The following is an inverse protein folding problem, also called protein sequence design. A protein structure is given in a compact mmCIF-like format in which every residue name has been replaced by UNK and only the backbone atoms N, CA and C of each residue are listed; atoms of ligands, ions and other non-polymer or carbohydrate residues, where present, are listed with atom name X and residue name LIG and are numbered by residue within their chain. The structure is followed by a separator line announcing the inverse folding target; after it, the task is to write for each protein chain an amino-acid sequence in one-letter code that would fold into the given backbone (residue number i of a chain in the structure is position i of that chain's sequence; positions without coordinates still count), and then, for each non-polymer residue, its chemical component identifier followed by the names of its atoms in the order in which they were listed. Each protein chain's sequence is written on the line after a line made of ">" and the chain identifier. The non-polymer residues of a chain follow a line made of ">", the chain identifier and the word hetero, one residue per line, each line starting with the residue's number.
data_IF_461427860992
#
_entry.id   IF_461427860992
#
_cell.length_a   1.000
_cell.length_b   1.000
_cell.length_c   1.000
_cell.angle_alpha   90.00
_cell.angle_beta   90.00
_cell.angle_gamma   90.00
#
_symmetry.space_group_name_H-M   'P 1'
#
loop_
_entity.id
_entity.type
_entity.pdbx_description
1 polymer ?
#
# COMPACT_ATOMS: atom_id res chain seq x y z
N UNK A 1 3.28 6.02 -3.29
CA UNK A 1 2.95 5.90 -1.99
C UNK A 1 3.73 6.91 -1.57
N UNK A 2 2.89 8.08 -0.60
CA UNK A 2 3.59 9.02 0.15
C UNK A 2 3.09 8.79 1.45
N UNK A 3 4.16 8.88 2.88
CA UNK A 3 3.78 8.84 4.06
C UNK A 3 3.89 10.44 4.47
N UNK A 4 4.02 11.23 4.43
CA UNK A 4 3.87 12.59 4.58
C UNK A 4 5.82 12.95 4.48
N UNK A 5 5.45 13.97 3.78
CA UNK A 5 7.11 15.02 3.71
C UNK A 5 7.09 15.99 2.16
N UNK A 6 6.01 15.70 1.34
CA UNK A 6 5.42 16.67 0.35
C UNK A 6 6.53 16.56 -0.14
N UNK A 7 7.70 16.63 -0.89
CA UNK A 7 8.62 16.48 -1.48
C UNK A 7 8.36 15.81 -2.94
N UNK A 8 7.95 16.95 -3.86
CA UNK A 8 7.49 17.19 -5.08
C UNK A 8 8.12 15.44 -5.83
N UNK A 9 7.90 14.78 -5.75
CA UNK A 9 8.08 13.53 -6.72
C UNK A 9 7.80 13.97 -8.00
N UNK A 10 8.43 14.23 -9.12
CA UNK A 10 7.44 14.16 -10.28
C UNK A 10 6.74 13.55 -10.89
N UNK A 11 4.95 14.01 -11.29
CA UNK A 11 3.96 13.03 -11.28
C UNK A 11 4.04 12.95 -13.04
N UNK A 12 3.87 11.31 -13.00
CA UNK A 12 3.88 10.23 -14.18
C UNK A 12 2.40 10.45 -14.76
N UNK A 13 1.86 10.50 -16.21
CA UNK A 13 1.13 9.71 -16.52
C UNK A 13 0.96 8.02 -16.40
N UNK A 14 -0.70 7.90 -16.09
CA UNK A 14 -0.83 6.43 -15.95
C UNK A 14 0.03 5.68 -14.97
N UNK A 15 0.05 6.77 -13.47
CA UNK A 15 0.75 5.75 -12.39
C UNK A 15 -0.75 6.44 -11.16
N UNK A 16 -0.84 5.82 -10.20
CA UNK A 16 -1.64 5.52 -9.22
C UNK A 16 -0.74 6.20 -8.25
N UNK A 17 -0.99 7.37 -8.12
CA UNK A 17 -0.43 7.88 -6.50
C UNK A 17 -1.29 7.94 -5.58
N UNK A 18 -1.18 7.08 -3.80
CA UNK A 18 -1.62 6.66 -2.81
C UNK A 18 -1.06 7.79 -1.98
N UNK A 19 -1.55 8.30 -1.46
CA UNK A 19 -1.00 9.26 0.29
C UNK A 19 -1.51 8.70 1.11
N UNK A 20 -0.59 8.33 2.14
CA UNK A 20 -1.04 7.61 3.37
C UNK A 20 -0.83 9.01 4.45
N UNK A 21 -2.24 9.06 5.34
CA UNK A 21 -1.95 9.92 6.17
C UNK A 21 -1.60 9.01 7.93
N UNK A 22 -0.38 9.44 7.53
CA UNK A 22 0.65 8.64 9.25
C UNK A 22 0.99 9.70 9.86
N UNK A 23 1.11 9.13 11.29
CA UNK A 23 1.68 10.54 12.14
C UNK A 23 2.81 10.21 12.30
N UNK A 24 4.06 11.05 12.35
CA UNK A 24 5.50 11.17 12.43
C UNK A 24 6.20 10.36 13.32
N UNK A 25 6.77 8.92 12.93
CA UNK A 25 7.15 8.37 14.11
C UNK A 25 8.46 8.91 14.88
N UNK A 26 8.92 10.15 14.77
CA UNK A 26 10.36 10.36 15.17
C UNK A 26 10.15 11.19 16.28
N UNK A 27 10.64 10.63 17.42
CA UNK A 27 10.92 11.13 18.61
C UNK A 27 9.49 10.62 19.73
N UNK A 28 8.88 9.38 18.99
CA UNK A 28 7.45 9.05 18.97
C UNK A 28 8.29 7.97 20.49
N UNK A 29 7.74 7.05 21.36
CA UNK A 29 7.60 5.81 22.36
C UNK A 29 7.43 4.98 21.33
N UNK A 30 8.30 3.55 21.54
CA UNK A 30 8.56 2.64 20.74
C UNK A 30 7.33 1.50 20.24
N UNK A 31 5.93 2.04 21.46
CA UNK A 31 5.02 1.42 21.54
C UNK A 31 3.70 2.27 20.45
N UNK A 32 4.19 3.51 20.31
CA UNK A 32 3.45 4.18 19.19
C UNK A 32 4.08 3.72 17.70
N UNK A 33 4.86 3.79 17.62
CA UNK A 33 6.04 3.69 16.47
C UNK A 33 5.29 2.06 15.76
N UNK A 34 5.51 1.14 16.57
CA UNK A 34 5.09 -0.30 16.31
C UNK A 34 3.58 -0.48 15.85
N UNK A 35 2.82 0.60 16.75
CA UNK A 35 1.63 1.18 15.96
C UNK A 35 1.44 1.63 14.51
N UNK A 36 1.81 2.75 14.53
CA UNK A 36 2.64 3.30 13.06
C UNK A 36 2.81 1.87 11.87
N UNK A 37 3.69 1.02 12.51
CA UNK A 37 4.36 0.47 11.87
C UNK A 37 3.28 -0.78 11.14
N UNK A 38 1.99 -0.75 12.41
CA UNK A 38 1.27 -2.10 11.96
C UNK A 38 -0.31 -1.83 11.28
N UNK A 39 -0.62 -0.24 11.02
CA UNK A 39 -0.88 0.30 10.30
C UNK A 39 -0.76 0.57 9.08
N UNK A 40 1.10 0.38 8.58
CA UNK A 40 1.53 0.32 7.30
C UNK A 40 1.00 -1.04 6.80
N UNK A 41 1.40 -2.29 7.66
CA UNK A 41 1.66 -3.30 7.06
C UNK A 41 0.47 -3.87 6.77
N UNK A 42 -1.07 -3.51 7.46
CA UNK A 42 -2.61 -3.48 7.29
C UNK A 42 -2.56 -3.04 6.01
N UNK A 43 -2.52 -1.72 5.49
CA UNK A 43 -2.14 -1.11 4.34
C UNK A 43 -1.74 -1.44 3.15
N UNK A 44 -0.85 -2.02 3.52
CA UNK A 44 -0.06 -2.64 2.71
C UNK A 44 -0.64 -4.13 1.92
N UNK A 45 -0.82 -4.42 2.69
CA UNK A 45 -1.54 -6.37 2.58
C UNK A 45 -3.09 -5.88 1.70
N UNK A 46 -3.37 -4.75 2.10
CA UNK A 46 -4.81 -4.37 1.14
C UNK A 46 -4.62 -4.00 -0.07
N UNK A 47 -3.43 -3.28 -0.48
CA UNK A 47 -2.62 -2.95 -1.58
C UNK A 47 -2.53 -4.32 -2.40
N UNK A 48 -1.85 -5.00 -1.73
CA UNK A 48 -1.30 -6.40 -2.45
C UNK A 48 -2.44 -7.15 -2.92
N UNK A 49 -3.50 -7.22 -2.61
CA UNK A 49 -4.53 -8.18 -2.58
C UNK A 49 -5.10 -7.27 -3.69
N UNK A 50 -5.50 -5.85 -4.07
CA UNK A 50 -6.06 -4.91 -4.66
C UNK A 50 -5.34 -5.25 -6.39
N UNK A 51 -4.10 -5.32 -5.83
CA UNK A 51 -3.29 -5.17 -7.39
C UNK A 51 -2.81 -6.81 -7.97
N UNK A 52 -3.10 -7.84 -7.03
CA UNK A 52 -3.08 -9.17 -7.27
C UNK A 52 -4.55 -9.58 -8.14
N UNK A 53 -5.84 -8.74 -7.98
CA UNK A 53 -7.07 -8.96 -8.38
C UNK A 53 -6.89 -8.20 -9.78
N UNK A 54 -6.19 -6.97 -9.44
CA UNK A 54 -5.97 -5.82 -10.94
C UNK A 54 -5.27 -6.80 -11.88
N UNK A 55 -3.89 -7.45 -11.40
CA UNK A 55 -3.63 -7.83 -12.63
C UNK A 55 -4.11 -9.66 -12.81
N UNK A 56 -4.68 -10.11 -12.09
CA UNK A 56 -5.09 -11.33 -12.25
C UNK A 56 -6.22 -11.50 -13.26
N UNK A 57 -7.01 -10.50 -12.96
CA UNK A 57 -8.18 -10.23 -14.34
C UNK A 57 -7.30 -9.97 -16.08
N UNK A 58 -6.39 -9.05 -16.20
CA UNK A 58 -5.51 -9.10 -17.31
C UNK A 58 -4.81 -10.14 -17.75
N UNK A 59 -4.65 -11.36 -16.86
CA UNK A 59 -3.28 -11.90 -17.41
C UNK A 59 -3.88 -13.52 -16.70
N UNK A 60 -4.79 -13.96 -17.60
CA UNK A 60 -5.93 -15.14 -17.50
C UNK A 60 -5.26 -16.17 -16.51
N UNK A 61 -5.64 -16.61 -15.10
CA UNK A 61 -5.95 -17.55 -14.20
C UNK A 61 -7.43 -18.24 -14.56
N UNK A 62 -7.72 -19.26 -15.30
CA UNK A 62 -8.59 -20.27 -15.44
C UNK A 62 -8.59 -20.66 -13.58
N UNK A 63 -10.25 -21.04 -12.77
CA UNK A 63 -10.23 -21.60 -11.85
C UNK A 63 -10.54 -22.95 -12.88
N UNK A 64 -9.75 -24.04 -12.59
CA UNK A 64 -9.68 -25.23 -12.84
C UNK A 64 -10.37 -25.51 -11.29
N UNK A 65 -11.93 -25.12 -11.32
CA UNK A 65 -12.78 -26.20 -10.50
C UNK A 65 -12.79 -28.05 -10.83
N UNK A 66 -11.77 -28.99 -10.19
CA UNK A 66 -11.82 -30.00 -10.68
C UNK A 66 -12.88 -30.58 -9.49
N UNK A 67 -13.86 -30.91 -9.34
CA UNK A 67 -14.36 -32.19 -9.51
C UNK A 67 -15.53 -32.88 -10.37
#
# INVERSE_FOLDING_TARGET
>A
ITMGCGDACPIYPDKRYLDWELPDPAGQPIDVVRDIRDQIDTRVRQLLTELVHRVGLTRGVLPSQGN
#
